data_IF_457252300645
#
_entry.id   IF_457252300645
#
_cell.length_a   1.000
_cell.length_b   1.000
_cell.length_c   1.000
_cell.angle_alpha   90.00
_cell.angle_beta   90.00
_cell.angle_gamma   90.00
#
_symmetry.space_group_name_H-M   'P 1'
#
loop_
_entity.id
_entity.type
_entity.pdbx_description
1 polymer ?
#
# COMPACT_ATOMS: atom_id res chain seq x y z
N UNK A 1 10.51 -4.63 6.87
CA UNK A 1 11.11 -4.38 5.60
C UNK A 1 10.74 -2.91 5.21
N UNK A 2 11.62 -2.17 5.60
CA UNK A 2 11.76 -0.60 4.54
C UNK A 2 12.36 -0.70 3.60
N UNK A 3 11.44 -0.63 2.46
CA UNK A 3 11.74 -0.63 1.11
C UNK A 3 11.71 0.47 0.72
N UNK A 4 12.15 2.04 0.47
CA UNK A 4 11.98 2.70 0.06
C UNK A 4 11.59 3.37 -1.50
N UNK A 5 11.85 2.04 -2.11
CA UNK A 5 11.33 2.05 -3.25
C UNK A 5 9.81 2.11 -3.40
N UNK A 6 8.87 1.26 -2.67
CA UNK A 6 7.67 0.47 -2.66
C UNK A 6 6.54 1.96 -2.32
N UNK A 7 8.05 2.52 -1.15
CA UNK A 7 6.93 3.83 -0.07
C UNK A 7 6.67 4.77 -1.64
N UNK A 8 7.47 5.01 -2.17
CA UNK A 8 7.66 5.73 -3.10
C UNK A 8 6.38 5.74 -4.20
N UNK A 9 6.73 4.09 -4.45
CA UNK A 9 5.45 3.58 -6.41
C UNK A 9 4.15 3.97 -5.02
N UNK A 10 3.58 3.65 -4.33
CA UNK A 10 3.11 3.42 -3.15
C UNK A 10 2.17 5.45 -3.14
N UNK A 11 3.35 6.51 -3.26
CA UNK A 11 3.38 7.57 -2.68
C UNK A 11 3.06 8.29 -4.35
N UNK A 12 3.52 7.69 -5.65
CA UNK A 12 3.03 7.98 -6.96
C UNK A 12 1.26 7.63 -7.47
N UNK A 13 1.36 6.74 -7.13
CA UNK A 13 0.13 5.73 -6.84
C UNK A 13 -1.68 6.64 -6.23
N UNK A 14 -1.12 7.05 -5.40
CA UNK A 14 -1.79 8.10 -4.58
C UNK A 14 -1.96 9.45 -5.17
N UNK A 15 -0.97 10.00 -6.00
CA UNK A 15 -0.62 11.12 -6.64
C UNK A 15 -1.84 11.15 -7.83
N UNK A 16 -1.65 9.71 -8.29
CA UNK A 16 -2.61 9.43 -9.69
C UNK A 16 -3.89 9.65 -9.29
N UNK A 17 -4.53 9.21 -8.13
CA UNK A 17 -5.41 8.96 -7.68
C UNK A 17 -5.94 10.23 -6.97
N UNK A 18 -5.20 11.56 -6.65
CA UNK A 18 -5.43 12.56 -6.31
C UNK A 18 -5.83 13.37 -7.19
N UNK A 19 -4.88 13.16 -8.77
CA UNK A 19 -4.95 14.00 -10.11
C UNK A 19 -6.86 13.55 -10.55
N UNK A 20 -6.67 12.28 -10.64
CA UNK A 20 -8.12 11.73 -11.25
C UNK A 20 -9.20 12.48 -10.41
N UNK A 21 -9.04 12.69 -9.24
CA UNK A 21 -10.43 13.11 -8.34
C UNK A 21 -10.16 14.80 -8.27
N UNK A 22 -9.38 15.48 -8.70
CA UNK A 22 -8.94 16.74 -8.94
C UNK A 22 -9.56 16.69 -10.36
N UNK A 23 -10.21 16.09 -11.26
CA UNK A 23 -10.99 16.00 -12.46
C UNK A 23 -9.88 16.41 -13.46
N UNK A 24 -8.20 16.34 -13.29
CA UNK A 24 -7.12 17.21 -14.42
C UNK A 24 -7.38 15.70 -15.65
N UNK A 25 -7.23 14.62 -14.80
CA UNK A 25 -7.13 13.24 -16.07
C UNK A 25 -7.69 12.37 -16.00
N UNK A 26 -8.55 11.70 -16.74
CA UNK A 26 -9.43 10.63 -16.71
C UNK A 26 -8.30 9.54 -16.50
N UNK A 27 -8.64 7.98 -15.51
CA UNK A 27 -8.01 6.84 -15.92
C UNK A 27 -7.06 6.23 -14.77
N UNK A 28 -6.90 7.75 -13.38
CA UNK A 28 -6.29 7.67 -12.25
C UNK A 28 -6.61 6.78 -11.47
N UNK A 29 -7.73 5.91 -11.78
CA UNK A 29 -8.23 4.85 -11.34
C UNK A 29 -7.52 3.85 -10.76
N UNK A 30 -6.46 3.68 -12.20
CA UNK A 30 -5.26 2.82 -11.69
C UNK A 30 -4.38 2.59 -10.39
N UNK A 31 -4.47 4.08 -10.12
CA UNK A 31 -3.69 4.65 -8.71
C UNK A 31 -4.53 3.68 -8.06
N UNK A 32 -5.36 3.11 -7.51
CA UNK A 32 -6.13 2.80 -6.28
C UNK A 32 -5.73 1.35 -6.71
N UNK A 33 -5.75 0.69 -7.53
CA UNK A 33 -5.57 -0.42 -7.68
C UNK A 33 -4.02 -1.30 -7.06
N UNK A 34 -3.27 -0.11 -7.84
CA UNK A 34 -1.78 -0.19 -7.54
C UNK A 34 -1.58 -0.06 -5.96
N UNK A 35 -2.01 1.00 -5.33
CA UNK A 35 -1.55 1.57 -4.08
C UNK A 35 -2.24 0.26 -2.71
N UNK A 36 -3.57 -0.43 -3.39
CA UNK A 36 -3.79 -1.63 -2.50
C UNK A 36 -3.12 -2.93 -2.93
N UNK A 37 -3.31 -3.02 -4.04
CA UNK A 37 -2.02 -3.98 -4.05
C UNK A 37 -1.10 -4.41 -3.25
N UNK A 38 0.20 -3.28 -3.41
CA UNK A 38 1.18 -3.21 -2.61
C UNK A 38 1.35 -2.98 -1.38
N UNK A 39 0.37 -2.23 -0.97
CA UNK A 39 -0.30 -2.10 0.85
C UNK A 39 -0.52 -3.50 1.17
N UNK A 40 -1.48 -4.26 0.30
CA UNK A 40 -2.03 -5.76 0.76
C UNK A 40 -0.56 -6.54 0.76
N UNK A 41 0.12 -6.88 -0.11
CA UNK A 41 1.47 -7.45 0.22
C UNK A 41 2.13 -7.55 1.19
N UNK A 42 2.66 -5.56 1.15
CA UNK A 42 3.52 -5.12 2.75
C UNK A 42 2.83 -5.52 3.80
N UNK A 43 1.69 -5.18 3.86
CA UNK A 43 0.56 -5.55 5.10
C UNK A 43 0.79 -7.44 5.81
N UNK A 44 0.56 -8.13 4.77
CA UNK A 44 0.12 -9.20 4.72
C UNK A 44 1.83 -10.28 4.92
N UNK A 45 2.67 -9.65 4.36
CA UNK A 45 4.06 -9.89 4.72
C UNK A 45 5.01 -9.52 5.86
N UNK A 46 4.05 -8.37 6.64
CA UNK A 46 4.59 -7.87 8.33
C UNK A 46 3.51 -8.78 9.46
N UNK A 47 2.76 -9.38 8.91
CA UNK A 47 1.68 -10.22 9.66
C UNK A 47 2.52 -11.59 9.43
N UNK A 48 2.77 -11.98 8.63
CA UNK A 48 3.43 -13.28 8.43
C UNK A 48 4.61 -13.35 9.40
N UNK A 49 5.36 -12.14 8.70
CA UNK A 49 6.94 -12.18 10.09
C UNK A 49 6.63 -12.13 11.63
N UNK A 50 5.71 -11.51 11.85
CA UNK A 50 5.10 -11.59 13.21
C UNK A 50 4.87 -12.88 13.77
N UNK A 51 3.65 -13.07 12.98
CA UNK A 51 3.20 -15.04 13.50
C UNK A 51 4.63 -15.91 13.51
N UNK A 52 5.25 -15.52 12.71
CA UNK A 52 6.82 -16.56 12.13
C UNK A 52 7.36 -16.03 13.99
N UNK A 53 7.63 -14.98 13.89
CA UNK A 53 8.17 -14.56 15.26
C UNK A 53 7.73 -14.79 16.84
N UNK A 54 6.58 -14.49 16.60
CA UNK A 54 5.58 -14.35 18.03
C UNK A 54 4.77 -15.54 18.48
N UNK A 55 4.63 -16.56 16.98
CA UNK A 55 3.25 -16.79 17.49
C UNK A 55 1.80 -16.53 17.63
N UNK A 56 1.72 -15.04 17.65
CA UNK A 56 0.56 -14.39 17.63
C UNK A 56 0.65 -13.13 16.95
N UNK A 57 -0.67 -12.13 16.79
CA UNK A 57 -0.91 -11.07 16.12
C UNK A 57 -0.93 -10.01 17.42
N UNK A 58 -0.47 -8.98 17.78
CA UNK A 58 -0.79 -7.33 17.99
C UNK A 58 -1.20 -6.98 17.46
N UNK A 59 -2.88 -7.24 17.40
CA UNK A 59 -3.45 -5.86 16.50
C UNK A 59 -4.27 -5.56 18.41
N UNK A 60 -3.19 -4.19 17.80
CA UNK A 60 -4.44 -2.91 18.66
C UNK A 60 -5.36 -2.39 18.01
N UNK A 61 -6.11 -2.65 19.07
CA UNK A 61 -7.97 -2.29 19.16
C UNK A 61 -7.64 -0.84 19.25
#
# INVERSE_FOLDING_TARGET
MRIPQIQALRAFAAVLVIIYHAKIVSGGYIGVDIFYVISGYLITGLLLRELQKTGTLDLKA
#
